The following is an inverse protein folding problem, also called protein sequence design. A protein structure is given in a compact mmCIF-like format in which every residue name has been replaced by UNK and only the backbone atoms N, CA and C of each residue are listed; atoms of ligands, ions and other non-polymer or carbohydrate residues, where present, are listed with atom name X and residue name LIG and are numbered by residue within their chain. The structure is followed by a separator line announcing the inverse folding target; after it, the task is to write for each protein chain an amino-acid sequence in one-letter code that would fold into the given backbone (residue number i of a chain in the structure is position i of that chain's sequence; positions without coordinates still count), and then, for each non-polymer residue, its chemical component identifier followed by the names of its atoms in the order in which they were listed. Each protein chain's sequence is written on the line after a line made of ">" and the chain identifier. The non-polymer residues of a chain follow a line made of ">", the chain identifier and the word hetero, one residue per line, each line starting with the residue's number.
data_IF_114947651113
#
_entry.id   IF_114947651113
#
_cell.length_a   1.000
_cell.length_b   1.000
_cell.length_c   1.000
_cell.angle_alpha   90.00
_cell.angle_beta   90.00
_cell.angle_gamma   90.00
#
_symmetry.space_group_name_H-M   'P 1'
#
loop_
_entity.id
_entity.type
_entity.pdbx_description
1 polymer ?
#
# COMPACT_ATOMS: atom_id res chain seq x y z
N UNK A 1 -33.97 12.71 -2.15
CA UNK A 1 -32.84 11.82 -2.28
C UNK A 1 -31.83 12.08 -1.99
N UNK A 2 -31.01 11.35 -0.66
CA UNK A 2 -30.49 11.60 -0.12
C UNK A 2 -28.81 11.28 -1.24
N UNK A 3 -28.50 12.61 -1.49
CA UNK A 3 -26.85 12.24 -2.10
C UNK A 3 -25.73 11.38 -0.90
N UNK A 4 -26.32 10.23 -0.52
CA UNK A 4 -25.19 9.19 -0.13
C UNK A 4 -23.46 9.60 -0.44
N UNK A 5 -23.12 10.30 0.16
CA UNK A 5 -21.68 10.86 -0.08
C UNK A 5 -21.06 8.98 -0.65
N UNK A 6 -20.75 8.92 -1.94
CA UNK A 6 -20.09 8.09 -2.21
C UNK A 6 -18.36 7.62 -1.78
N UNK A 7 -18.17 6.75 -1.17
CA UNK A 7 -16.52 6.79 -0.98
C UNK A 7 -16.00 5.44 -1.65
N UNK A 8 -14.59 5.40 -1.76
CA UNK A 8 -14.03 4.26 -1.31
C UNK A 8 -12.75 3.87 -0.09
N UNK A 9 -12.66 2.85 0.39
CA UNK A 9 -12.16 2.82 1.71
C UNK A 9 -10.77 2.47 1.20
N UNK A 10 -9.71 2.59 1.36
CA UNK A 10 -8.82 2.39 0.89
C UNK A 10 -7.46 1.17 2.33
N UNK A 11 -7.44 0.17 2.69
CA UNK A 11 -7.11 -0.71 3.22
C UNK A 11 -5.73 -0.76 3.55
N UNK A 12 -4.34 -0.64 4.07
CA UNK A 12 -3.21 -1.12 3.85
C UNK A 12 -1.81 -0.08 3.84
N UNK A 13 -0.80 -0.14 3.27
CA UNK A 13 0.50 0.29 3.48
C UNK A 13 0.58 2.14 3.33
N UNK A 14 1.05 2.29 4.03
CA UNK A 14 1.68 3.80 3.75
C UNK A 14 3.31 3.89 4.30
N UNK A 15 4.26 4.67 3.94
CA UNK A 15 5.40 5.02 4.14
C UNK A 15 5.99 6.11 3.72
N UNK A 16 7.42 6.16 4.28
CA UNK A 16 8.33 7.09 3.58
C UNK A 16 9.12 6.32 3.30
N UNK A 17 9.08 7.01 1.45
CA UNK A 17 9.96 6.41 0.45
C UNK A 17 11.74 7.23 0.43
N UNK A 18 12.48 6.79 0.71
CA UNK A 18 13.73 7.15 0.94
C UNK A 18 14.73 7.29 -0.10
N UNK A 19 14.89 8.20 -1.12
CA UNK A 19 15.13 7.27 -2.12
C UNK A 19 16.93 8.26 -2.53
N UNK A 20 17.70 7.37 -2.27
CA UNK A 20 19.39 7.99 -2.98
C UNK A 20 20.04 7.79 -4.39
N UNK A 21 20.22 8.98 -4.68
CA UNK A 21 20.58 8.70 -5.86
C UNK A 21 22.13 9.34 -6.56
N UNK A 22 22.66 8.18 -6.41
CA UNK A 22 24.42 8.86 -7.16
C UNK A 22 24.59 9.44 -8.35
N UNK A 23 25.40 10.59 -7.94
CA UNK A 23 26.03 11.19 -9.54
C UNK A 23 27.30 10.31 -9.78
N UNK A 24 27.77 9.43 -9.24
CA UNK A 24 29.29 8.92 -9.56
C UNK A 24 28.71 7.87 -9.49
N UNK A 25 29.47 6.63 -10.14
CA UNK A 25 29.61 5.37 -9.36
C UNK A 25 29.53 4.52 -8.35
N UNK A 26 28.54 4.09 -7.70
CA UNK A 26 28.75 3.89 -6.44
C UNK A 26 30.34 2.72 -6.12
N UNK A 27 30.58 2.94 -4.50
CA UNK A 27 31.95 2.62 -3.90
C UNK A 27 31.69 1.67 -2.74
N UNK A 28 31.34 0.61 -2.64
CA UNK A 28 30.90 -0.11 -1.80
C UNK A 28 31.56 -0.33 -0.66
N UNK A 29 31.53 0.40 0.77
CA UNK A 29 32.04 0.26 1.91
C UNK A 29 32.51 1.75 2.04
N UNK A 30 32.29 2.78 0.60
CA UNK A 30 32.61 3.83 1.18
C UNK A 30 31.48 4.96 1.41
N UNK A 31 31.93 6.23 1.97
CA UNK A 31 30.57 7.09 2.03
C UNK A 31 30.38 7.99 0.64
N UNK A 32 29.22 7.63 -0.34
CA UNK A 32 29.40 8.05 -1.32
C UNK A 32 28.24 9.47 -1.43
N UNK A 33 28.64 10.39 -2.21
CA UNK A 33 27.91 11.70 -2.14
C UNK A 33 26.83 11.39 -3.28
N UNK A 34 25.66 11.82 -2.66
CA UNK A 34 24.11 11.35 -3.28
C UNK A 34 23.01 12.55 -3.24
N UNK A 35 22.20 12.83 -3.91
CA UNK A 35 21.19 13.37 -3.84
C UNK A 35 20.33 12.54 -3.17
N UNK A 36 19.59 13.33 -2.01
CA UNK A 36 18.42 12.28 -1.02
C UNK A 36 17.49 13.07 -1.28
N UNK A 37 16.13 12.11 -1.58
CA UNK A 37 14.50 12.46 -1.81
C UNK A 37 13.76 11.79 -0.39
N UNK A 38 12.71 12.15 0.40
CA UNK A 38 12.10 12.22 1.18
C UNK A 38 10.45 12.17 0.30
N UNK A 39 10.10 11.15 0.02
CA UNK A 39 8.94 11.31 -0.26
C UNK A 39 7.35 10.27 0.48
N UNK A 40 6.05 10.84 0.20
CA UNK A 40 5.31 10.35 0.92
C UNK A 40 5.46 8.75 -0.01
N UNK A 41 4.98 7.25 0.16
CA UNK A 41 4.90 6.69 -0.41
C UNK A 41 3.98 5.60 0.24
N UNK A 42 3.95 4.28 -0.31
CA UNK A 42 2.94 3.14 0.22
C UNK A 42 1.76 2.99 -1.16
N UNK A 43 1.86 2.03 -1.54
CA UNK A 43 0.59 1.58 -3.15
C UNK A 43 -0.69 1.83 -2.58
N UNK A 44 -1.41 1.81 -1.35
CA UNK A 44 -2.66 1.42 -1.31
C UNK A 44 -2.84 3.38 -0.65
N UNK A 45 -1.95 4.09 -0.23
CA UNK A 45 -1.73 5.63 0.61
C UNK A 45 -1.85 6.51 -1.35
N UNK A 46 -0.82 5.57 -2.28
CA UNK A 46 -0.76 6.13 -3.80
C UNK A 46 -1.95 6.04 -4.60
N UNK A 47 -2.84 4.86 -4.43
CA UNK A 47 -4.35 4.61 -4.48
C UNK A 47 -4.93 5.79 -4.53
N UNK A 48 -5.42 5.80 -2.58
CA UNK A 48 -6.12 6.73 -2.47
C UNK A 48 -5.73 8.23 -2.68
N UNK A 49 -4.34 8.75 -3.32
CA UNK A 49 -4.57 10.24 -3.12
C UNK A 49 -4.66 10.13 -4.66
N UNK A 50 -4.78 9.12 -5.65
CA UNK A 50 -5.14 9.48 -7.13
C UNK A 50 -6.56 9.30 -7.18
N UNK A 51 -7.34 8.61 -6.20
CA UNK A 51 -8.65 8.77 -6.27
C UNK A 51 -9.57 10.15 -5.92
N UNK A 52 -8.13 10.61 -5.13
CA UNK A 52 -8.92 11.79 -4.41
C UNK A 52 -8.88 13.07 -5.87
N UNK A 53 -7.67 13.30 -6.32
CA UNK A 53 -7.41 13.93 -7.43
C UNK A 53 -8.04 13.77 -8.52
N UNK A 54 -9.05 12.35 -8.40
CA UNK A 54 -10.20 12.04 -9.85
C UNK A 54 -11.60 12.28 -8.64
N UNK A 55 -11.07 13.11 -8.02
CA UNK A 55 -12.86 14.05 -7.00
C UNK A 55 -13.25 13.05 -7.02
N UNK A 56 -12.45 11.28 -6.25
CA UNK A 56 -13.63 10.96 -5.47
C UNK A 56 -13.13 10.85 -4.06
N UNK A 57 -14.48 10.32 -3.03
CA UNK A 57 -13.89 10.78 -1.44
C UNK A 57 -13.27 9.12 -1.03
N UNK A 58 -12.12 9.37 -1.00
CA UNK A 58 -11.26 7.94 -0.05
C UNK A 58 -11.24 7.95 1.25
N UNK A 59 -11.32 7.38 1.68
CA UNK A 59 -10.66 6.83 2.92
C UNK A 59 -9.88 5.74 3.36
N UNK A 60 -8.68 6.13 3.42
CA UNK A 60 -7.36 5.27 4.04
C UNK A 60 -7.43 5.11 5.46
N UNK A 61 -7.29 3.71 5.45
CA UNK A 61 -7.15 3.12 6.87
C UNK A 61 -5.59 2.50 6.38
N UNK A 62 -4.13 2.70 7.08
CA UNK A 62 -2.87 2.46 7.44
C UNK A 62 -2.87 3.01 9.08
N UNK A 63 -1.85 2.55 8.92
CA UNK A 63 -1.02 2.95 10.79
C UNK A 63 0.26 3.86 10.53
N UNK A 64 0.27 4.97 11.16
CA UNK A 64 1.05 6.10 11.51
C UNK A 64 1.83 5.90 12.53
N UNK A 65 2.73 5.52 12.95
CA UNK A 65 3.87 5.72 13.97
C UNK A 65 3.61 7.18 14.69
N UNK A 66 3.80 7.32 16.44
CA UNK A 66 4.20 8.74 16.84
C UNK A 66 5.64 9.32 16.76
N UNK A 67 5.93 9.51 15.55
CA UNK A 67 6.95 9.75 15.06
C UNK A 67 7.34 11.12 13.93
N UNK A 68 8.52 11.86 14.00
CA UNK A 68 8.52 12.56 12.34
C UNK A 68 7.63 12.37 10.91
N UNK A 69 7.97 10.72 10.49
CA UNK A 69 7.87 10.62 9.52
C UNK A 69 5.94 9.95 9.45
N UNK A 70 5.57 9.72 10.69
CA UNK A 70 3.88 9.57 10.63
C UNK A 70 3.14 11.26 10.50
N UNK A 71 4.22 11.75 10.90
CA UNK A 71 3.71 13.54 10.91
C UNK A 71 3.84 13.77 9.85
N UNK A 72 4.58 13.57 9.00
CA UNK A 72 4.99 13.69 7.62
C UNK A 72 3.77 12.85 6.87
N UNK A 73 3.77 11.88 6.61
CA UNK A 73 2.58 11.32 5.91
C UNK A 73 1.60 11.58 6.25
N UNK A 74 1.14 11.83 7.36
CA UNK A 74 -0.06 12.43 7.84
C UNK A 74 -0.51 13.87 6.95
N UNK A 75 0.35 14.88 7.04
CA UNK A 75 -0.12 16.27 6.75
C UNK A 75 -0.04 15.91 5.21
N UNK A 76 0.76 14.71 4.56
CA UNK A 76 0.73 14.88 3.33
C UNK A 76 -0.47 14.25 2.63
N UNK A 77 -1.02 13.02 3.27
CA UNK A 77 -2.73 12.37 3.15
C UNK A 77 -3.33 13.69 3.16
N UNK A 78 -3.18 14.79 4.26
CA UNK A 78 -4.30 15.48 4.25
C UNK A 78 -4.02 16.78 2.97
N UNK A 79 -3.07 16.93 2.92
CA UNK A 79 -3.02 17.97 1.68
C UNK A 79 -3.79 17.27 0.44
N UNK A 80 -3.33 16.12 0.20
CA UNK A 80 -3.77 15.37 -1.31
C UNK A 80 -5.66 15.20 -0.85
N UNK A 81 -6.25 15.29 0.09
CA UNK A 81 -7.81 15.43 0.53
C UNK A 81 -8.00 14.11 0.92
N UNK A 82 -7.03 12.86 1.23
CA UNK A 82 -7.23 11.92 1.75
C UNK A 82 -7.79 11.49 3.28
N UNK A 83 -9.00 10.84 3.68
CA UNK A 83 -9.65 11.29 4.98
C UNK A 83 -8.63 10.27 5.49
N UNK A 84 -7.99 10.59 6.32
CA UNK A 84 -7.14 9.95 7.37
C UNK A 84 -7.94 9.20 8.88
N UNK A 85 -9.00 9.63 9.32
CA UNK A 85 -9.36 9.73 10.79
C UNK A 85 -9.89 8.49 11.05
N UNK A 86 -9.77 7.61 10.22
CA UNK A 86 -10.15 5.69 10.61
C UNK A 86 -8.79 5.31 10.31
N UNK A 87 -7.44 5.60 10.04
CA UNK A 87 -6.49 5.21 10.41
C UNK A 87 -5.52 4.78 11.99
N UNK A 88 -5.01 4.23 11.95
CA UNK A 88 -4.33 3.63 13.80
C UNK A 88 -2.89 4.93 13.20
N UNK A 89 -2.68 5.39 14.94
CA UNK A 89 -2.32 6.15 15.25
C UNK A 89 -1.14 5.61 16.20
N UNK A 90 -0.34 5.17 16.68
CA UNK A 90 0.49 4.11 17.78
C UNK A 90 2.17 4.29 18.35
N UNK A 91 2.44 3.98 19.12
CA UNK A 91 3.93 4.44 19.90
C UNK A 91 4.24 2.90 19.49
N UNK A 92 3.72 1.58 18.80
CA UNK A 92 4.14 0.38 18.39
C UNK A 92 4.74 0.29 17.62
N UNK A 93 6.09 0.96 17.26
CA UNK A 93 6.87 0.78 16.07
C UNK A 93 6.85 2.20 15.74
N UNK A 94 8.37 2.01 14.43
CA UNK A 94 8.24 3.28 13.74
C UNK A 94 7.53 2.95 12.78
N UNK A 95 7.29 4.62 12.34
CA UNK A 95 6.27 4.81 10.26
C UNK A 95 7.52 4.01 9.52
N UNK A 96 6.52 3.52 8.56
CA UNK A 96 6.87 2.32 7.61
C UNK A 96 7.73 3.19 6.55
N UNK A 97 8.77 2.44 6.61
CA UNK A 97 10.05 3.27 5.53
C UNK A 97 10.57 2.30 4.70
N UNK A 98 10.93 2.90 3.52
CA UNK A 98 11.27 2.15 2.30
C UNK A 98 12.54 2.93 1.61
N UNK A 99 13.91 2.40 2.16
CA UNK A 99 14.79 3.32 1.12
C UNK A 99 15.31 2.44 0.36
N UNK A 100 16.35 3.15 -0.35
CA UNK A 100 16.89 2.34 -2.00
C UNK A 100 18.25 3.34 -1.91
N UNK A 101 19.11 2.84 -3.04
CA UNK A 101 19.95 3.64 -2.81
C UNK A 101 20.63 3.16 -4.64
N UNK A 102 20.51 3.98 -5.30
CA UNK A 102 20.31 4.30 -7.07
C UNK A 102 21.64 4.63 -7.14
N UNK A 103 22.50 4.00 -8.32
CA UNK A 103 23.37 4.30 -8.81
C UNK A 103 23.40 5.40 -10.12
N UNK A 104 24.56 5.81 -10.64
CA UNK A 104 24.24 6.91 -11.76
C UNK A 104 23.88 6.86 -12.79
N UNK A 105 23.30 5.56 -13.44
CA UNK A 105 22.45 5.29 -14.23
C UNK A 105 21.47 5.15 -13.78
N UNK A 106 20.68 5.36 -12.43
CA UNK A 106 18.99 5.70 -12.20
C UNK A 106 18.83 3.66 -11.61
N UNK A 107 19.61 2.64 -12.11
CA UNK A 107 19.75 1.52 -11.52
C UNK A 107 19.79 1.48 -9.59
N UNK A 108 18.70 0.69 -9.40
CA UNK A 108 18.76 0.33 -7.17
C UNK A 108 19.86 -0.74 -7.30
N UNK A 109 20.56 -0.30 -6.82
CA UNK A 109 21.95 -1.65 -6.26
C UNK A 109 21.32 -2.20 -5.21
N UNK A 110 20.45 -1.51 -4.43
CA UNK A 110 20.06 -2.25 -2.79
C UNK A 110 18.98 -1.56 -2.17
N UNK A 111 17.95 -2.28 -1.60
CA UNK A 111 16.57 -1.69 -1.05
C UNK A 111 16.13 -1.92 0.48
N UNK A 112 16.30 -1.31 1.34
CA UNK A 112 15.70 -1.75 2.44
C UNK A 112 14.26 -1.49 3.21
N UNK A 113 13.62 -2.07 3.61
CA UNK A 113 11.97 -1.55 3.99
C UNK A 113 11.99 -1.88 5.46
N UNK A 114 11.43 -1.00 6.10
CA UNK A 114 10.14 -2.06 7.40
C UNK A 114 9.29 -1.49 7.36
N UNK A 115 8.48 -2.33 7.48
CA UNK A 115 6.83 -2.29 6.95
C UNK A 115 6.58 -2.90 8.69
N UNK A 116 6.90 -3.47 9.37
CA UNK A 116 6.59 -4.04 10.46
C UNK A 116 5.16 -3.61 11.56
N UNK A 117 5.32 -1.80 11.78
CA UNK A 117 3.92 -1.27 12.57
C UNK A 117 2.51 -1.90 11.62
N UNK A 118 2.62 -1.94 10.05
CA UNK A 118 1.79 -2.56 9.35
C UNK A 118 0.98 -3.75 10.03
N UNK A 119 1.56 -4.21 10.89
CA UNK A 119 0.89 -6.02 11.66
C UNK A 119 0.11 -4.79 12.43
N UNK A 120 0.10 -4.01 12.87
CA UNK A 120 -1.22 -2.92 13.95
C UNK A 120 -2.36 -3.31 13.19
N UNK A 121 -2.60 -3.76 11.74
CA UNK A 121 -3.70 -3.61 10.74
C UNK A 121 -4.66 -4.70 11.19
N UNK A 122 -4.95 -4.79 12.37
CA UNK A 122 -5.14 -6.67 12.83
C UNK A 122 -6.94 -6.42 12.34
N UNK A 123 -7.41 -8.15 12.46
CA UNK A 123 -8.62 -8.29 12.58
C UNK A 123 -9.59 -7.03 13.44
N UNK A 124 -9.46 -7.17 14.55
CA UNK A 124 -9.98 -6.51 15.53
C UNK A 124 -9.86 -5.01 15.48
N UNK A 125 -8.77 -4.62 15.11
CA UNK A 125 -8.83 -3.16 14.45
C UNK A 125 -10.04 -2.84 13.81
N UNK A 126 -9.94 -3.47 12.38
CA UNK A 126 -10.78 -3.42 11.75
C UNK A 126 -12.24 -3.80 11.64
N UNK A 127 -12.57 -5.06 12.61
CA UNK A 127 -13.86 -4.75 12.93
C UNK A 127 -14.27 -3.75 13.68
N UNK A 128 -13.52 -2.68 14.53
CA UNK A 128 -13.96 -1.65 14.87
C UNK A 128 -14.77 -0.38 14.04
N UNK A 129 -14.46 -0.76 12.59
CA UNK A 129 -14.34 0.09 11.49
C UNK A 129 -15.53 -0.63 10.44
N UNK A 130 -16.04 -1.77 10.98
CA UNK A 130 -16.83 -2.30 10.23
C UNK A 130 -18.35 -1.37 9.34
N UNK A 131 -18.68 -0.10 9.98
CA UNK A 131 -19.97 0.09 9.71
C UNK A 131 -19.24 1.07 8.15
N UNK A 132 -18.41 1.85 8.71
CA UNK A 132 -17.65 2.35 7.61
C UNK A 132 -16.69 1.82 5.98
N UNK A 133 -16.63 0.57 6.39
CA UNK A 133 -16.26 -0.46 5.32
C UNK A 133 -17.58 -0.99 4.97
N UNK A 134 -18.59 -1.22 5.64
CA UNK A 134 -19.91 -2.12 5.13
C UNK A 134 -20.52 -0.26 4.17
N UNK A 135 -20.48 0.48 4.34
CA UNK A 135 -20.79 1.71 3.88
C UNK A 135 -20.50 2.25 2.62
N UNK A 136 -19.34 1.79 2.05
CA UNK A 136 -18.26 2.14 0.98
C UNK A 136 -19.17 1.43 -0.31
N UNK A 137 -19.09 2.00 -1.14
CA UNK A 137 -19.00 1.58 -2.53
C UNK A 137 -18.05 0.49 -3.14
N UNK A 138 -16.30 0.47 -2.75
CA UNK A 138 -15.29 -0.63 -3.14
C UNK A 138 -14.39 -0.56 -1.79
N UNK A 139 -13.70 -1.08 -1.84
CA UNK A 139 -12.90 -1.61 -0.91
C UNK A 139 -11.24 -1.46 -1.64
N UNK A 140 -10.48 -0.89 -1.74
CA UNK A 140 -8.91 -1.36 -2.25
C UNK A 140 -8.34 -1.90 -0.88
N UNK A 141 -7.33 -3.04 -1.18
CA UNK A 141 -6.48 -3.88 -0.45
C UNK A 141 -4.89 -3.64 -1.16
N UNK A 142 -4.07 -4.08 -0.55
CA UNK A 142 -2.34 -4.03 -0.62
C UNK A 142 -1.92 -5.87 -0.08
N UNK A 143 -0.98 -6.63 -0.60
CA UNK A 143 -0.41 -7.49 0.28
C UNK A 143 0.76 -7.29 1.06
N UNK A 144 0.13 -5.58 1.23
CA UNK A 144 1.31 -5.43 2.87
C UNK A 144 0.62 -5.86 3.93
N UNK A 145 -0.61 -6.01 3.60
CA UNK A 145 -1.33 -6.29 4.88
C UNK A 145 -1.39 -7.58 5.38
N UNK A 146 -1.24 -8.19 6.61
CA UNK A 146 -0.99 -9.75 7.43
C UNK A 146 -1.96 -10.72 7.02
N UNK A 147 -1.92 -11.75 6.35
CA UNK A 147 -2.42 -12.76 6.18
C UNK A 147 -3.98 -13.26 6.94
N UNK A 148 -4.40 -12.57 8.01
CA UNK A 148 -4.59 -12.70 8.93
C UNK A 148 -6.01 -11.56 8.72
N UNK A 149 -5.44 -10.21 8.25
CA UNK A 149 -6.46 -9.19 8.10
C UNK A 149 -6.56 -9.48 6.58
N UNK A 150 -6.16 -9.44 5.46
CA UNK A 150 -6.26 -9.89 4.26
C UNK A 150 -7.51 -11.02 3.69
N UNK A 151 -7.23 -12.14 5.41
CA UNK A 151 -8.55 -13.16 5.36
C UNK A 151 -9.78 -12.91 5.73
N UNK A 152 -9.21 -11.73 6.76
CA UNK A 152 -10.71 -10.87 7.91
C UNK A 152 -11.37 -10.41 6.46
N UNK A 153 -10.79 -9.40 5.76
CA UNK A 153 -11.79 -8.49 4.62
C UNK A 153 -12.34 -9.01 4.08
N UNK A 154 -11.50 -10.14 3.39
CA UNK A 154 -12.17 -11.04 2.06
C UNK A 154 -13.65 -12.15 2.43
N UNK A 155 -13.28 -12.42 3.82
CA UNK A 155 -14.40 -13.30 4.31
C UNK A 155 -16.05 -12.45 4.59
N UNK A 156 -15.46 -10.72 5.55
CA UNK A 156 -16.42 -10.47 5.97
C UNK A 156 -16.75 -9.52 5.36
N UNK A 157 -16.18 -8.80 4.35
CA UNK A 157 -16.76 -8.17 3.03
C UNK A 157 -17.13 -8.45 1.60
N UNK A 158 -16.80 -9.97 1.54
CA UNK A 158 -17.44 -10.67 -0.04
C UNK A 158 -17.98 -9.85 -0.72
N UNK A 159 -19.32 -9.49 -0.03
CA UNK A 159 -20.52 -8.66 -0.93
C UNK A 159 -20.06 -7.07 -1.28
N UNK A 160 -18.91 -6.82 -1.30
CA UNK A 160 -18.37 -5.64 -1.62
C UNK A 160 -17.40 -5.34 -2.79
N UNK A 161 -17.59 -5.02 -3.88
CA UNK A 161 -16.53 -4.72 -4.76
C UNK A 161 -15.04 -4.32 -4.15
N UNK A 162 -14.24 -5.35 -4.92
CA UNK A 162 -12.72 -5.66 -4.02
C UNK A 162 -11.77 -5.30 -4.89
N UNK A 163 -10.86 -4.26 -5.01
CA UNK A 163 -10.49 -4.61 -5.86
C UNK A 163 -8.51 -4.46 -4.82
N UNK A 164 -7.62 -4.96 -5.27
CA UNK A 164 -6.36 -5.70 -4.71
C UNK A 164 -5.51 -5.34 -5.29
N UNK A 165 -4.26 -5.12 -4.98
CA UNK A 165 -2.63 -4.71 -5.60
C UNK A 165 -1.72 -6.03 -4.81
N UNK A 166 -1.25 -7.46 -5.98
CA UNK A 166 0.06 -7.93 -4.98
C UNK A 166 1.12 -7.04 -4.54
N UNK A 167 1.42 -6.22 -5.02
CA UNK A 167 2.68 -4.91 -4.42
C UNK A 167 3.98 -6.09 -4.52
N UNK A 168 4.09 -7.17 -4.63
CA UNK A 168 5.12 -8.15 -5.24
C UNK A 168 4.60 -9.47 -5.19
N UNK A 169 5.48 -10.06 -5.96
CA UNK A 169 5.72 -11.73 -6.21
C UNK A 169 5.41 -12.79 -5.28
N UNK A 170 6.82 -12.08 -4.03
CA UNK A 170 6.30 -12.78 -2.40
C UNK A 170 5.10 -12.98 -2.11
N UNK A 171 4.74 -11.03 -1.37
CA UNK A 171 3.78 -10.79 -0.82
C UNK A 171 1.81 -11.66 -1.62
N UNK A 172 1.93 -11.39 -2.41
CA UNK A 172 1.02 -12.07 -3.96
C UNK A 172 0.32 -13.24 -3.17
N UNK A 173 1.26 -14.00 -2.41
CA UNK A 173 0.82 -15.22 -2.38
C UNK A 173 0.47 -15.35 -0.68
N UNK A 174 -0.34 -14.44 -0.33
CA UNK A 174 -1.52 -14.64 0.38
C UNK A 174 -3.14 -13.74 0.34
N UNK A 175 -2.83 -13.73 -1.27
CA UNK A 175 -3.92 -13.58 -2.51
C UNK A 175 -3.97 -14.61 -3.33
N UNK A 176 -3.21 -15.57 -2.91
CA UNK A 176 -3.37 -16.48 -4.06
C UNK A 176 -4.82 -17.45 -3.46
N UNK A 177 -5.12 -17.40 -2.67
CA UNK A 177 -6.19 -18.77 -2.07
C UNK A 177 -7.43 -17.73 -2.09
N UNK A 178 -7.75 -16.45 -2.41
CA UNK A 178 -8.76 -15.27 -2.08
C UNK A 178 -8.85 -14.88 -3.61
N UNK A 179 -8.57 -15.25 -4.58
CA UNK A 179 -8.90 -14.78 -6.08
C UNK A 179 -10.00 -14.57 -6.49
N UNK A 180 -10.95 -15.69 -5.97
CA UNK A 180 -12.54 -15.60 -6.36
C UNK A 180 -13.06 -14.56 -5.43
N UNK A 181 -12.45 -14.19 -4.52
CA UNK A 181 -13.24 -13.19 -3.19
C UNK A 181 -13.00 -11.23 -4.11
N UNK A 182 -12.00 -11.23 -4.59
CA UNK A 182 -11.59 -10.36 -5.61
C UNK A 182 -11.96 -10.14 -7.13
N UNK A 183 -12.67 -8.32 -6.84
CA UNK A 183 -12.85 -8.42 -7.98
C UNK A 183 -12.40 -7.72 -9.50
N UNK A 184 -11.37 -7.36 -9.24
CA UNK A 184 -10.22 -6.59 -9.86
C UNK A 184 -8.79 -6.98 -8.88
N UNK A 185 -7.93 -7.66 -9.79
CA UNK A 185 -6.67 -7.57 -9.40
C UNK A 185 -5.24 -7.20 -10.32
N UNK A 186 -4.70 -5.63 -10.17
CA UNK A 186 -3.85 -5.61 -10.59
C UNK A 186 -2.46 -5.86 -11.03
N UNK A 187 -1.99 -6.91 -11.10
CA UNK A 187 -0.76 -7.54 -11.05
C UNK A 187 0.72 -6.96 -12.21
N UNK A 188 1.90 -6.80 -11.91
CA UNK A 188 2.80 -6.84 -12.74
C UNK A 188 2.84 -8.16 -13.56
N UNK A 189 3.70 -8.11 -14.40
CA UNK A 189 3.96 -9.68 -15.05
C UNK A 189 4.33 -10.93 -14.25
N UNK A 190 5.16 -10.55 -13.54
CA UNK A 190 5.70 -11.79 -12.66
C UNK A 190 4.96 -12.09 -11.91
N UNK A 191 4.19 -11.61 -10.98
CA UNK A 191 3.46 -11.32 -10.06
C UNK A 191 1.86 -12.11 -10.71
N UNK A 192 1.42 -11.79 -11.80
CA UNK A 192 0.34 -12.44 -12.95
C UNK A 192 0.81 -14.09 -12.97
N UNK A 193 1.97 -13.95 -13.36
CA UNK A 193 2.49 -15.80 -13.79
C UNK A 193 2.51 -16.20 -12.09
N UNK A 194 3.33 -16.01 -11.04
CA UNK A 194 2.74 -16.28 -9.98
C UNK A 194 1.37 -16.60 -9.48
N UNK A 195 0.39 -15.59 -9.63
CA UNK A 195 -0.40 -15.69 -9.04
C UNK A 195 -1.70 -16.53 -9.49
N UNK A 196 -1.37 -16.97 -11.08
CA UNK A 196 -2.45 -17.86 -12.05
C UNK A 196 -1.22 -18.79 -12.34
N UNK A 197 -0.06 -19.21 -11.70
CA UNK A 197 0.59 -20.21 -12.20
C UNK A 197 0.91 -20.18 -13.95
N UNK A 198 0.91 -19.55 -14.19
CA UNK A 198 1.01 -19.40 -15.78
C UNK A 198 2.67 -19.36 -15.95
N UNK A 199 2.65 -20.27 -16.67
CA UNK A 199 4.58 -20.86 -17.56
C UNK A 199 5.21 -20.22 -18.10
N UNK A 200 4.51 -19.54 -19.06
CA UNK A 200 4.66 -18.06 -20.01
C UNK A 200 3.65 -17.18 -20.25
N UNK A 201 3.60 -16.08 -20.65
CA UNK A 201 2.52 -15.29 -21.03
C UNK A 201 3.54 -15.17 -22.73
N UNK A 202 2.68 -15.54 -24.07
CA UNK A 202 3.06 -15.12 -25.13
C UNK A 202 2.53 -13.85 -25.53
N UNK A 203 3.50 -13.26 -26.60
CA UNK A 203 2.54 -12.01 -26.92
C UNK A 203 1.45 -11.73 -27.45
N UNK A 204 0.60 -12.75 -27.80
CA UNK A 204 -0.61 -13.22 -28.06
C UNK A 204 -1.39 -13.22 -27.24
N UNK A 205 -1.36 -13.42 -25.53
CA UNK A 205 -2.16 -13.27 -24.60
C UNK A 205 -2.61 -12.26 -23.91
N UNK A 206 -1.93 -10.81 -24.37
CA UNK A 206 -2.56 -9.95 -23.67
C UNK A 206 -3.58 -9.19 -24.17
#
# INVERSE_FOLDING_TARGET
>A
MSNSNKYVVSIGGSNVDIISRSKKKILIGESNISEIDLTAGGVIRNIAENLCHLKHSCYLITVFGDDEFGNYLKNNCKNSGININHSLNTKLGNTATYLSVNDHTGEMLVAANDTKILENLTPEFLSSKKSLINDAEAIVIDSNLSKNTIKYILNNFKNKFIFADPVSKTKSSKLKKYLSFINVIKPNLEEAKFLFDLKSIGTGDL
#
